data_IF_311140252213
#
_entry.id   IF_311140252213
#
_cell.length_a   1.000
_cell.length_b   1.000
_cell.length_c   1.000
_cell.angle_alpha   90.00
_cell.angle_beta   90.00
_cell.angle_gamma   90.00
#
_symmetry.space_group_name_H-M   'P 1'
#
loop_
_entity.id
_entity.type
_entity.pdbx_description
1 polymer ?
#
# COMPACT_ATOMS: atom_id res chain seq x y z
N UNK A 1 -32.56 -3.40 -23.27
CA UNK A 1 -31.66 -4.24 -24.15
C UNK A 1 -30.39 -4.91 -22.76
N UNK A 2 -30.16 -5.67 -22.56
CA UNK A 2 -29.50 -7.01 -21.52
C UNK A 2 -28.14 -6.28 -21.91
N UNK A 3 -27.43 -5.76 -20.36
CA UNK A 3 -25.51 -5.90 -20.99
C UNK A 3 -25.10 -7.00 -20.97
N UNK A 4 -25.10 -8.20 -21.96
CA UNK A 4 -23.70 -8.86 -21.80
C UNK A 4 -22.79 -8.63 -21.02
N UNK A 5 -22.33 -9.42 -19.79
CA UNK A 5 -21.46 -9.07 -19.59
C UNK A 5 -19.87 -9.67 -20.49
N UNK A 6 -19.45 -9.03 -20.50
CA UNK A 6 -18.05 -9.20 -21.68
C UNK A 6 -16.97 -10.04 -20.52
N UNK A 7 -17.38 -11.72 -20.91
CA UNK A 7 -16.04 -12.63 -21.07
C UNK A 7 -14.68 -12.20 -20.87
N UNK A 8 -13.82 -12.11 -20.24
CA UNK A 8 -12.75 -11.37 -20.72
C UNK A 8 -11.86 -12.75 -20.86
N UNK A 9 -11.26 -12.92 -21.83
CA UNK A 9 -10.62 -13.72 -22.52
C UNK A 9 -9.06 -13.83 -22.73
N UNK A 10 -8.44 -13.03 -21.37
CA UNK A 10 -6.92 -12.99 -20.84
C UNK A 10 -6.78 -13.60 -19.96
N UNK A 11 -6.07 -14.81 -19.87
CA UNK A 11 -5.92 -15.68 -18.62
C UNK A 11 -4.79 -15.35 -17.51
N UNK A 12 -5.61 -14.21 -17.18
CA UNK A 12 -5.17 -13.85 -15.62
C UNK A 12 -6.10 -14.21 -14.53
N UNK A 13 -5.35 -15.11 -13.65
CA UNK A 13 -6.13 -15.20 -12.68
C UNK A 13 -7.01 -14.70 -11.80
N UNK A 14 -7.74 -15.06 -10.65
CA UNK A 14 -8.87 -14.62 -10.03
C UNK A 14 -8.35 -13.84 -8.62
N UNK A 15 -7.71 -12.40 -9.07
CA UNK A 15 -8.05 -11.23 -8.15
C UNK A 15 -7.77 -9.86 -9.19
N UNK A 16 -8.52 -9.39 -8.84
CA UNK A 16 -9.16 -7.81 -9.03
C UNK A 16 -9.03 -7.35 -10.20
N UNK A 17 -9.94 -6.66 -10.72
CA UNK A 17 -10.42 -6.06 -12.19
C UNK A 17 -9.42 -5.05 -12.56
N UNK A 18 -7.95 -5.31 -13.35
CA UNK A 18 -6.58 -4.46 -13.94
C UNK A 18 -7.88 -4.00 -15.42
N UNK A 19 -8.82 -3.57 -14.44
CA UNK A 19 -9.58 -3.07 -16.18
C UNK A 19 -8.44 -1.71 -16.87
N UNK A 20 -7.30 -1.69 -17.69
CA UNK A 20 -7.04 -0.56 -18.52
C UNK A 20 -7.65 -0.88 -19.59
N UNK A 21 -8.49 0.34 -19.46
CA UNK A 21 -9.72 0.73 -20.37
C UNK A 21 -8.89 1.04 -22.04
N UNK A 22 -8.92 0.32 -22.96
CA UNK A 22 -8.65 0.00 -24.78
C UNK A 22 -9.85 1.59 -24.81
N UNK A 23 -9.09 2.60 -24.90
CA UNK A 23 -9.39 4.13 -25.25
C UNK A 23 -9.35 4.11 -26.24
N UNK A 24 -10.66 4.15 -27.07
CA UNK A 24 -10.73 4.49 -28.75
C UNK A 24 -11.31 5.97 -28.92
N UNK A 25 -9.98 6.68 -29.12
CA UNK A 25 -10.18 8.69 -29.94
C UNK A 25 -11.09 8.43 -30.65
N UNK A 26 -12.07 9.57 -30.78
CA UNK A 26 -13.18 10.06 -31.79
C UNK A 26 -12.65 10.44 -32.68
N UNK A 27 -13.03 10.66 -33.90
CA UNK A 27 -11.71 10.76 -35.22
C UNK A 27 -13.12 11.46 -36.39
N UNK A 28 -13.03 12.65 -36.53
CA UNK A 28 -13.97 13.76 -37.28
C UNK A 28 -13.72 13.88 -38.87
N UNK A 29 -14.68 13.58 -39.32
CA UNK A 29 -14.52 14.24 -40.81
C UNK A 29 -15.39 14.66 -41.99
N UNK A 30 -14.93 15.14 -42.87
CA UNK A 30 -15.58 16.46 -43.66
C UNK A 30 -16.89 15.95 -44.02
N UNK A 31 -17.88 16.50 -44.01
CA UNK A 31 -19.69 15.59 -44.16
C UNK A 31 -19.94 15.05 -42.77
N UNK A 32 -19.34 14.73 -41.74
CA UNK A 32 -19.96 13.98 -40.73
C UNK A 32 -21.06 15.12 -40.11
N UNK A 33 -21.90 14.46 -39.83
CA UNK A 33 -23.75 15.02 -38.77
C UNK A 33 -22.82 14.63 -36.67
N UNK A 34 -22.51 15.98 -36.39
CA UNK A 34 -22.10 15.77 -35.04
C UNK A 34 -23.51 15.90 -34.19
N UNK A 35 -23.11 14.70 -32.92
CA UNK A 35 -24.77 14.82 -31.93
C UNK A 35 -24.19 15.07 -30.92
N UNK A 36 -24.99 15.00 -29.92
CA UNK A 36 -23.93 15.03 -28.40
C UNK A 36 -23.43 13.76 -27.89
N UNK A 37 -24.11 12.69 -28.63
CA UNK A 37 -23.04 11.35 -28.52
C UNK A 37 -21.55 11.84 -28.94
N UNK A 38 -21.27 12.38 -29.91
CA UNK A 38 -19.86 12.93 -30.18
C UNK A 38 -19.30 13.30 -29.49
N UNK A 39 -19.41 14.25 -29.09
CA UNK A 39 -19.26 15.40 -28.15
C UNK A 39 -19.03 14.60 -26.66
N UNK A 40 -20.04 14.05 -26.58
CA UNK A 40 -19.55 13.33 -25.05
C UNK A 40 -18.68 12.17 -25.17
N UNK A 41 -18.48 11.17 -26.30
CA UNK A 41 -17.47 10.77 -26.19
C UNK A 41 -16.11 11.27 -26.53
N UNK A 42 -16.05 12.52 -27.11
CA UNK A 42 -14.56 13.32 -26.84
C UNK A 42 -14.25 13.66 -25.22
N UNK A 43 -15.37 14.17 -24.49
CA UNK A 43 -15.18 14.60 -23.40
C UNK A 43 -14.70 12.98 -22.74
N UNK A 44 -15.46 12.26 -22.77
CA UNK A 44 -15.09 10.70 -22.03
C UNK A 44 -13.49 10.63 -22.21
N UNK A 45 -13.24 10.60 -23.68
CA UNK A 45 -11.70 9.82 -23.87
C UNK A 45 -10.86 10.90 -23.67
N UNK A 46 -11.20 12.32 -23.30
CA UNK A 46 -10.17 12.72 -22.51
C UNK A 46 -10.07 12.83 -21.06
N UNK A 47 -11.12 12.22 -20.69
CA UNK A 47 -10.92 12.10 -18.93
C UNK A 47 -10.49 10.85 -18.82
N UNK A 48 -10.52 10.15 -19.32
CA UNK A 48 -10.21 8.09 -19.59
C UNK A 48 -8.96 8.58 -19.68
N UNK A 49 -8.41 9.15 -20.81
CA UNK A 49 -7.20 9.27 -20.93
C UNK A 49 -5.79 10.40 -19.99
N UNK A 50 -6.46 11.50 -19.15
CA UNK A 50 -6.08 12.10 -18.35
C UNK A 50 -5.96 10.74 -16.73
N UNK A 51 -7.09 10.25 -16.57
CA UNK A 51 -6.91 9.61 -15.83
C UNK A 51 -5.61 8.26 -15.58
N UNK A 52 -5.24 8.19 -16.92
CA UNK A 52 -3.93 7.25 -16.85
C UNK A 52 -3.05 7.55 -16.27
N UNK A 53 -3.02 8.85 -15.99
CA UNK A 53 -1.94 9.44 -14.83
C UNK A 53 -1.29 8.89 -13.22
N UNK A 54 -2.66 8.13 -13.04
CA UNK A 54 -2.50 7.19 -11.47
C UNK A 54 -1.65 6.12 -11.95
N UNK A 55 -1.55 5.79 -12.83
CA UNK A 55 -0.52 4.53 -13.39
C UNK A 55 1.32 5.25 -13.42
N UNK A 56 1.06 6.29 -13.68
CA UNK A 56 2.11 6.86 -14.07
C UNK A 56 2.94 7.25 -12.57
N UNK A 57 2.05 8.12 -12.02
CA UNK A 57 2.32 8.85 -10.99
C UNK A 57 2.00 8.74 -9.59
N UNK A 58 1.00 7.17 -9.85
CA UNK A 58 0.38 7.22 -8.49
C UNK A 58 -0.52 8.78 -8.37
N UNK A 59 -1.12 8.55 -6.96
CA UNK A 59 -2.52 9.40 -6.32
C UNK A 59 -1.73 9.81 -5.06
N UNK A 60 -2.15 11.18 -5.08
CA UNK A 60 -2.45 11.89 -3.48
C UNK A 60 -2.05 13.32 -3.63
N UNK A 61 -1.68 14.15 -2.26
CA UNK A 61 -1.81 15.41 -2.61
C UNK A 61 -0.36 15.55 -3.28
N UNK A 62 -0.49 16.70 -4.33
CA UNK A 62 0.49 17.70 -5.17
C UNK A 62 1.22 18.77 -4.87
N UNK A 63 0.30 19.09 -4.13
CA UNK A 63 0.57 20.24 -3.89
C UNK A 63 -0.97 21.31 -3.12
N UNK A 64 -0.17 22.12 -1.69
CA UNK A 64 -1.38 22.88 -1.17
C UNK A 64 -2.24 22.12 -0.22
N UNK A 65 -3.56 22.21 -0.15
CA UNK A 65 -4.21 21.33 1.27
C UNK A 65 -3.82 21.44 2.56
N UNK A 66 -3.10 22.37 2.99
CA UNK A 66 -1.73 22.63 4.24
C UNK A 66 -3.08 22.19 4.81
N UNK A 67 -3.65 21.58 6.13
CA UNK A 67 -4.89 21.57 7.26
C UNK A 67 -3.98 21.86 8.47
N UNK A 68 -4.76 23.29 8.93
CA UNK A 68 -4.53 24.42 9.67
C UNK A 68 -5.50 24.30 11.04
N UNK A 69 -5.31 24.80 11.77
CA UNK A 69 -6.54 24.99 13.06
C UNK A 69 -7.25 25.37 12.40
N UNK A 70 -8.51 25.61 12.91
CA UNK A 70 -9.86 26.33 12.77
C UNK A 70 -10.69 26.86 14.34
N UNK A 71 -12.02 27.51 13.55
CA UNK A 71 -12.98 28.05 15.02
C UNK A 71 -13.68 26.56 15.38
N UNK A 72 -14.02 26.91 16.93
CA UNK A 72 -14.39 25.51 17.50
C UNK A 72 -14.47 24.47 17.30
N UNK A 73 -13.06 23.73 17.22
CA UNK A 73 -13.16 22.34 17.27
C UNK A 73 -13.39 22.07 15.42
N UNK A 74 -12.71 23.02 14.47
CA UNK A 74 -12.59 22.47 13.66
C UNK A 74 -11.55 22.92 12.96
N UNK A 75 -11.39 22.80 11.53
CA UNK A 75 -10.02 22.35 10.57
C UNK A 75 -10.07 23.22 9.56
N UNK A 76 -9.48 23.95 8.86
CA UNK A 76 -9.51 24.95 7.67
C UNK A 76 -8.34 24.18 6.79
N UNK A 77 -8.88 24.05 5.37
CA UNK A 77 -7.90 23.37 4.62
C UNK A 77 -7.89 24.31 3.51
N UNK A 78 -6.29 24.78 3.44
CA UNK A 78 -6.36 25.53 2.34
C UNK A 78 -6.19 25.38 0.63
N UNK A 79 -6.19 25.95 0.06
CA UNK A 79 -6.36 25.81 -1.63
C UNK A 79 -5.80 24.86 -2.06
N UNK A 80 -5.61 24.07 -3.08
CA UNK A 80 -4.20 23.11 -3.67
C UNK A 80 -5.26 21.98 -4.59
N UNK A 81 -4.42 20.91 -5.11
CA UNK A 81 -4.52 20.01 -5.96
C UNK A 81 -3.79 18.88 -5.31
N UNK A 82 -4.74 17.68 -5.42
CA UNK A 82 -4.97 16.43 -5.47
C UNK A 82 -4.98 15.17 -6.51
N UNK A 83 -4.35 14.18 -6.82
CA UNK A 83 -5.41 13.69 -8.02
C UNK A 83 -5.31 11.87 -6.90
N UNK A 84 -7.15 11.41 -7.46
CA UNK A 84 -7.20 10.07 -6.56
C UNK A 84 -7.09 9.14 -7.39
N UNK A 85 -6.91 8.03 -6.26
CA UNK A 85 -6.94 6.78 -7.10
C UNK A 85 -7.46 6.30 -8.28
N UNK A 86 -8.54 6.80 -8.47
CA UNK A 86 -9.01 6.57 -9.89
C UNK A 86 -8.41 7.66 -11.46
N UNK A 87 -7.60 8.45 -10.34
CA UNK A 87 -7.13 9.27 -11.61
C UNK A 87 -7.87 10.56 -11.64
N UNK A 88 -8.60 11.26 -11.17
CA UNK A 88 -9.21 12.50 -11.09
C UNK A 88 -8.92 13.22 -10.29
N UNK A 89 -9.07 14.56 -10.88
CA UNK A 89 -8.23 16.05 -10.65
C UNK A 89 -9.12 16.62 -9.24
N UNK A 90 -8.53 16.46 -8.16
CA UNK A 90 -9.47 17.40 -7.29
C UNK A 90 -8.72 18.34 -6.85
N UNK A 91 -9.56 19.75 -7.07
CA UNK A 91 -8.75 21.10 -6.93
C UNK A 91 -10.03 21.58 -5.77
N UNK A 92 -9.21 21.63 -4.89
CA UNK A 92 -10.01 23.21 -3.88
C UNK A 92 -9.37 24.78 -4.35
N UNK A 93 -10.72 25.45 -4.69
CA UNK A 93 -10.29 26.58 -4.87
C UNK A 93 -10.28 27.81 -3.88
N UNK A 94 -10.50 27.42 -2.66
CA UNK A 94 -10.61 28.57 -1.25
C UNK A 94 -10.40 27.45 -0.19
N UNK A 95 -10.51 28.39 0.78
CA UNK A 95 -10.45 27.69 2.06
C UNK A 95 -11.83 26.93 2.22
N UNK A 96 -11.91 25.92 2.69
CA UNK A 96 -12.83 25.05 3.18
C UNK A 96 -12.70 24.70 4.43
N UNK A 97 -13.61 24.34 5.17
CA UNK A 97 -13.94 24.34 6.65
C UNK A 97 -14.23 22.70 7.01
N UNK A 98 -13.73 21.92 7.80
CA UNK A 98 -14.29 20.57 8.01
C UNK A 98 -14.97 20.60 9.68
N UNK A 99 -16.22 20.36 10.39
CA UNK A 99 -16.07 20.38 11.80
C UNK A 99 -15.86 18.79 11.98
N UNK A 100 -15.64 18.50 13.51
CA UNK A 100 -15.37 17.05 13.63
C UNK A 100 -16.69 16.67 14.54
N UNK A 101 -17.00 17.47 14.55
CA UNK A 101 -18.64 17.40 15.04
C UNK A 101 -19.70 16.24 14.33
N UNK A 102 -20.02 16.81 12.86
CA UNK A 102 -20.11 15.74 11.98
C UNK A 102 -19.86 13.94 11.78
N UNK A 103 -18.30 14.17 12.11
CA UNK A 103 -17.25 12.99 11.76
C UNK A 103 -17.54 12.26 13.16
N UNK A 104 -18.24 12.61 14.57
CA UNK A 104 -18.53 11.38 15.42
C UNK A 104 -19.53 10.66 14.97
N UNK A 105 -19.48 8.81 14.99
CA UNK A 105 -20.29 8.08 14.98
C UNK A 105 -21.64 8.50 15.45
N UNK A 106 -22.29 8.64 14.99
CA UNK A 106 -24.14 8.88 16.11
C UNK A 106 -24.53 7.72 16.38
N UNK A 107 -24.10 7.90 17.43
CA UNK A 107 -24.65 6.29 19.01
C UNK A 107 -25.83 5.21 18.03
N UNK A 108 -26.78 5.90 16.95
CA UNK A 108 -27.73 5.36 16.32
C UNK A 108 -27.88 4.22 15.66
N UNK A 109 -26.43 4.36 15.18
CA UNK A 109 -26.01 3.32 14.03
C UNK A 109 -25.10 1.77 14.36
N UNK A 110 -25.92 0.92 14.43
CA UNK A 110 -25.57 -0.63 14.58
C UNK A 110 -24.36 -1.02 13.68
N UNK A 111 -24.53 -0.33 12.76
CA UNK A 111 -23.16 -0.57 11.43
C UNK A 111 -21.93 0.68 12.01
N UNK A 112 -22.30 1.31 12.46
CA UNK A 112 -21.57 2.33 12.81
C UNK A 112 -20.55 2.24 14.43
N UNK A 113 -20.62 1.43 14.81
CA UNK A 113 -20.63 0.10 15.96
C UNK A 113 -19.37 -0.11 15.40
N UNK A 114 -18.66 0.31 14.83
CA UNK A 114 -16.80 -0.66 15.12
C UNK A 114 -16.66 -0.37 16.29
N UNK A 115 -15.57 -1.80 16.49
CA UNK A 115 -15.37 -2.15 17.41
C UNK A 115 -14.96 -1.09 18.76
N UNK A 116 -15.32 -0.93 19.76
CA UNK A 116 -14.96 0.04 20.80
C UNK A 116 -13.97 0.09 21.45
N UNK A 117 -13.11 0.89 20.35
CA UNK A 117 -11.86 0.92 20.29
C UNK A 117 -11.03 1.39 21.27
N UNK A 118 -10.69 0.27 22.17
CA UNK A 118 -9.87 0.38 23.39
C UNK A 118 -8.60 0.30 23.26
N UNK A 119 -7.56 1.25 23.26
CA UNK A 119 -6.27 0.62 23.06
C UNK A 119 -5.66 -0.36 23.55
N UNK A 120 -4.90 -1.20 22.99
CA UNK A 120 -3.83 -2.42 23.60
C UNK A 120 -3.08 -1.38 24.44
N UNK A 121 -3.02 -0.90 25.39
CA UNK A 121 -1.92 -0.60 26.79
C UNK A 121 -1.91 -1.13 27.54
N UNK A 122 -0.31 -1.83 27.81
CA UNK A 122 -0.65 -2.64 29.55
C UNK A 122 -0.81 -1.46 30.78
N UNK A 123 -1.99 -1.63 30.55
CA UNK A 123 -2.77 -0.91 31.43
C UNK A 123 -3.37 -1.64 32.78
N UNK A 124 -4.19 -1.41 33.86
CA UNK A 124 -4.78 -2.16 34.75
C UNK A 124 -6.42 -1.28 34.19
N UNK A 125 -7.20 -2.51 33.62
CA UNK A 125 -8.31 -2.31 33.89
C UNK A 125 -9.11 -1.00 32.94
N UNK A 126 -8.91 -0.71 32.21
CA UNK A 126 -10.35 -0.08 30.91
C UNK A 126 -9.81 1.79 30.77
N UNK A 127 -8.99 2.23 31.32
CA UNK A 127 -8.97 3.68 31.96
C UNK A 127 -7.97 3.90 30.52
N UNK A 128 -7.44 5.23 29.68
CA UNK A 128 -6.69 5.49 28.82
C UNK A 128 -6.31 6.65 29.76
N UNK A 129 -4.22 6.44 28.98
CA UNK A 129 -3.09 6.89 29.73
C UNK A 129 -3.84 8.29 29.66
N UNK A 130 -3.63 8.96 30.51
CA UNK A 130 -3.83 10.75 30.20
C UNK A 130 -2.55 11.19 29.30
N UNK A 131 -2.48 11.94 28.33
CA UNK A 131 -1.94 12.87 27.50
C UNK A 131 -1.51 13.83 27.75
N UNK A 132 -0.11 13.81 28.00
CA UNK A 132 0.58 15.26 27.95
C UNK A 132 0.98 16.08 26.70
N UNK A 133 0.35 17.45 26.85
CA UNK A 133 1.11 18.43 25.88
C UNK A 133 1.77 19.42 26.70
N UNK A 134 2.74 19.40 26.54
CA UNK A 134 3.81 20.70 27.15
C UNK A 134 3.60 21.32 28.69
N UNK A 135 3.21 20.13 29.46
CA UNK A 135 2.55 20.41 30.84
C UNK A 135 0.94 20.80 31.07
N UNK A 136 -0.02 20.77 29.62
CA UNK A 136 -1.31 20.26 29.75
C UNK A 136 -2.01 18.83 29.83
N UNK A 137 -2.17 18.33 31.07
CA UNK A 137 -3.07 17.08 31.14
C UNK A 137 -4.03 16.36 30.88
N UNK A 138 -4.47 16.23 29.85
CA UNK A 138 -5.60 15.66 29.39
C UNK A 138 -6.09 14.32 29.54
N UNK A 139 -7.21 13.80 30.10
CA UNK A 139 -7.68 12.26 30.21
C UNK A 139 -7.87 11.69 28.79
N UNK A 140 -7.22 10.54 28.53
CA UNK A 140 -7.17 10.41 27.43
C UNK A 140 -8.49 9.93 26.80
N UNK A 141 -9.31 9.73 27.56
CA UNK A 141 -10.58 9.54 27.04
C UNK A 141 -11.20 10.70 26.07
N UNK A 142 -10.48 11.54 26.19
CA UNK A 142 -11.24 13.33 25.54
C UNK A 142 -10.27 13.53 24.55
N UNK A 143 -9.46 12.86 24.36
CA UNK A 143 -8.88 12.74 23.39
C UNK A 143 -8.99 11.78 21.94
N UNK A 144 -9.42 12.43 20.99
CA UNK A 144 -9.94 11.73 19.73
C UNK A 144 -8.89 12.24 18.07
N UNK A 145 -8.33 10.98 17.76
CA UNK A 145 -8.04 10.81 16.32
C UNK A 145 -8.55 10.90 15.67
N UNK A 146 -8.72 11.68 14.39
CA UNK A 146 -9.37 12.32 13.44
C UNK A 146 -8.07 12.00 11.75
N UNK A 147 -8.90 11.21 10.92
CA UNK A 147 -7.96 11.07 9.21
C UNK A 147 -9.05 12.09 8.58
N UNK A 148 -8.47 13.22 8.03
CA UNK A 148 -8.77 13.92 7.31
C UNK A 148 -8.77 14.05 6.02
N UNK A 149 -10.20 13.93 5.16
CA UNK A 149 -9.53 13.53 3.72
C UNK A 149 -10.27 14.30 2.75
N UNK A 150 -10.43 14.22 1.74
CA UNK A 150 -10.59 15.32 0.69
C UNK A 150 -11.01 14.28 -0.74
N UNK A 151 -11.89 14.20 -0.87
CA UNK A 151 -12.63 13.38 -2.29
C UNK A 151 -12.97 14.40 -3.88
N UNK A 152 -12.84 13.77 -4.58
CA UNK A 152 -13.48 14.44 -5.39
C UNK A 152 -14.98 14.44 -5.59
N UNK A 153 -15.96 15.33 -6.29
CA UNK A 153 -16.86 16.20 -6.08
C UNK A 153 -17.05 16.69 -7.27
N UNK A 154 -18.78 16.25 -7.97
CA UNK A 154 -18.89 16.88 -9.00
C UNK A 154 -20.43 17.15 -8.83
N UNK A 155 -20.79 18.77 -8.89
CA UNK A 155 -22.25 19.32 -8.83
C UNK A 155 -23.22 19.90 -9.75
N UNK A 156 -23.85 19.87 -10.44
CA UNK A 156 -24.73 20.46 -11.44
C UNK A 156 -24.41 21.91 -11.62
N UNK A 157 -23.93 22.81 -12.37
CA UNK A 157 -24.42 24.41 -12.90
C UNK A 157 -24.78 24.51 -13.59
N UNK A 158 -25.42 26.16 -13.95
CA UNK A 158 -25.50 27.04 -15.11
C UNK A 158 -26.62 26.46 -15.66
N UNK A 159 -28.11 26.59 -14.54
CA UNK A 159 -29.53 25.78 -15.16
C UNK A 159 -30.06 26.24 -16.06
N UNK A 160 -30.26 26.18 -17.22
CA UNK A 160 -30.96 26.77 -18.58
C UNK A 160 -32.00 26.19 -18.91
N UNK A 161 -32.80 26.79 -19.26
CA UNK A 161 -34.26 26.64 -20.08
C UNK A 161 -33.72 25.80 -21.03
N UNK A 162 -34.60 24.75 -21.79
CA UNK A 162 -34.04 24.18 -23.00
C UNK A 162 -34.98 24.36 -23.94
N UNK A 163 -34.46 24.48 -25.17
CA UNK A 163 -35.38 25.32 -26.19
C UNK A 163 -36.26 24.14 -26.26
N UNK A 164 -37.47 24.48 -26.31
CA UNK A 164 -38.68 23.66 -26.80
C UNK A 164 -38.37 23.24 -28.03
N UNK A 165 -38.29 22.27 -27.80
CA UNK A 165 -38.19 21.57 -29.51
C UNK A 165 -39.52 20.96 -29.96
N UNK A 166 -39.79 21.70 -30.98
CA UNK A 166 -41.04 22.19 -32.12
C UNK A 166 -41.29 20.83 -31.99
N UNK A 167 -42.25 20.16 -31.65
CA UNK A 167 -42.53 18.90 -31.71
C UNK A 167 -42.81 18.22 -30.73
N UNK A 168 -42.38 18.00 -29.54
CA UNK A 168 -42.72 17.50 -27.91
C UNK A 168 -43.49 18.46 -27.47
N UNK A 169 -44.54 18.33 -27.11
CA UNK A 169 -45.17 18.83 -26.26
C UNK A 169 -45.42 18.87 -24.48
N UNK A 170 -44.51 19.79 -24.02
CA UNK A 170 -44.06 19.50 -22.77
C UNK A 170 -43.18 20.61 -22.65
N UNK A 171 -43.31 21.78 -21.48
CA UNK A 171 -42.78 22.38 -20.78
C UNK A 171 -41.31 22.43 -20.94
N UNK A 172 -40.39 23.11 -21.45
CA UNK A 172 -38.84 22.97 -22.04
C UNK A 172 -38.59 22.67 -20.54
N UNK A 173 -37.67 21.35 -19.68
CA UNK A 173 -37.48 21.38 -18.65
C UNK A 173 -35.87 22.44 -18.91
N UNK A 174 -35.69 22.92 -17.24
CA UNK A 174 -34.47 23.03 -17.08
C UNK A 174 -33.53 22.36 -17.09
N UNK A 175 -32.61 22.56 -17.45
CA UNK A 175 -31.35 21.46 -17.74
C UNK A 175 -30.02 22.31 -17.25
N UNK A 176 -28.91 21.61 -16.73
CA UNK A 176 -27.77 22.37 -16.08
C UNK A 176 -27.38 22.31 -17.65
N UNK A 177 -26.19 23.24 -17.58
CA UNK A 177 -25.23 23.30 -19.16
C UNK A 177 -23.50 23.02 -18.22
N UNK A 178 -23.44 23.19 -17.21
CA UNK A 178 -22.21 22.95 -16.21
C UNK A 178 -21.63 21.61 -15.64
N UNK A 179 -21.17 20.98 -15.63
CA UNK A 179 -20.50 20.64 -14.51
C UNK A 179 -19.53 20.93 -13.82
N UNK A 180 -19.91 21.57 -12.17
CA UNK A 180 -18.57 22.20 -11.70
C UNK A 180 -18.34 20.88 -10.89
N UNK A 181 -16.85 20.47 -11.27
CA UNK A 181 -15.67 19.71 -10.31
C UNK A 181 -15.36 19.98 -9.21
N UNK A 182 -14.94 19.87 -8.77
CA UNK A 182 -14.74 20.13 -7.06
C UNK A 182 -13.69 19.05 -5.84
N UNK A 183 -13.65 19.44 -4.79
CA UNK A 183 -12.84 18.45 -3.90
C UNK A 183 -14.27 18.67 -2.63
N UNK A 184 -14.56 17.51 -1.43
CA UNK A 184 -15.02 17.32 -0.77
C UNK A 184 -14.27 16.91 0.41
N UNK A 185 -15.00 17.64 1.62
CA UNK A 185 -13.99 17.02 2.52
C UNK A 185 -14.86 16.38 3.85
N UNK A 186 -14.10 15.45 4.66
CA UNK A 186 -14.22 14.84 4.98
C UNK A 186 -13.71 13.98 6.25
N UNK A 187 -14.14 13.63 7.48
CA UNK A 187 -13.12 12.98 8.45
C UNK A 187 -13.58 11.45 8.82
N UNK A 188 -12.65 10.66 9.08
CA UNK A 188 -13.20 9.29 9.70
C UNK A 188 -12.32 9.34 11.32
N UNK A 189 -12.88 8.48 12.08
CA UNK A 189 -12.66 8.26 13.66
C UNK A 189 -10.91 7.60 13.30
N UNK A 190 -9.98 7.34 13.98
CA UNK A 190 -8.71 7.34 13.19
C UNK A 190 -8.20 6.57 14.89
N UNK A 191 -7.57 5.58 15.06
CA UNK A 191 -6.47 4.91 16.23
C UNK A 191 -5.40 6.04 16.54
N UNK A 192 -5.41 5.92 17.42
CA UNK A 192 -4.21 7.61 17.78
C UNK A 192 -3.08 6.61 17.81
N UNK A 193 -1.62 6.74 17.23
CA UNK A 193 -0.43 6.93 17.31
C UNK A 193 -0.42 5.63 15.69
N UNK A 194 -1.52 4.85 15.74
CA UNK A 194 -1.38 3.79 13.63
C UNK A 194 -1.28 4.47 13.03
N UNK A 195 -0.32 4.12 12.02
CA UNK A 195 0.06 4.12 10.57
C UNK A 195 -1.07 3.85 9.70
N UNK A 196 -1.82 5.13 9.07
CA UNK A 196 -3.26 4.69 8.33
C UNK A 196 -3.09 3.65 7.23
N UNK A 197 -1.97 3.31 6.91
CA UNK A 197 -1.38 2.36 5.76
C UNK A 197 -0.91 0.94 6.27
N UNK A 198 -1.82 0.82 7.61
CA UNK A 198 -0.81 -0.61 8.73
C UNK A 198 -1.82 -1.80 7.75
N UNK A 199 -2.88 -1.46 7.77
CA UNK A 199 -3.96 -2.25 7.25
C UNK A 199 -3.28 -3.16 5.80
N UNK A 200 -3.36 -1.96 4.78
CA UNK A 200 -2.46 -2.09 3.17
C UNK A 200 -1.52 -2.91 3.19
N UNK A 201 -0.61 -3.01 4.42
CA UNK A 201 0.97 -2.66 4.57
C UNK A 201 1.01 -4.58 5.03
N UNK A 202 0.32 -4.69 6.06
CA UNK A 202 -0.38 -6.15 6.84
C UNK A 202 -1.09 -7.04 5.50
N UNK A 203 -2.28 -6.33 5.28
CA UNK A 203 -2.37 -7.30 3.57
C UNK A 203 -1.28 -7.58 3.16
N UNK A 204 -0.44 -6.91 2.38
CA UNK A 204 0.58 -7.02 0.93
C UNK A 204 1.41 -8.36 1.66
N UNK A 205 1.65 -7.79 3.05
CA UNK A 205 2.92 -8.57 3.42
C UNK A 205 2.13 -10.65 3.83
N UNK A 206 0.88 -10.29 4.49
CA UNK A 206 0.29 -11.59 4.24
C UNK A 206 0.10 -12.57 2.90
N UNK A 207 -0.52 -11.76 2.10
CA UNK A 207 -0.98 -12.51 0.37
C UNK A 207 0.31 -12.86 0.07
N UNK A 208 1.81 -12.27 0.01
CA UNK A 208 2.89 -12.92 -0.31
C UNK A 208 3.26 -13.61 0.37
N UNK A 209 3.26 -14.43 1.80
CA UNK A 209 3.82 -15.15 2.67
C UNK A 209 3.16 -16.22 2.46
N UNK A 210 1.56 -16.27 2.37
CA UNK A 210 0.59 -17.09 1.96
C UNK A 210 0.53 -17.50 0.44
N UNK A 211 0.92 -16.99 -0.41
CA UNK A 211 1.28 -17.54 -1.81
C UNK A 211 2.53 -18.17 -1.82
N UNK A 212 4.26 -17.29 -1.28
CA UNK A 212 5.38 -18.41 -1.18
C UNK A 212 4.82 -19.99 -0.52
N UNK A 213 4.06 -19.50 0.97
CA UNK A 213 3.59 -20.51 1.40
C UNK A 213 2.89 -22.16 0.37
N UNK A 214 1.96 -21.44 -0.79
CA UNK A 214 1.23 -22.06 -1.46
C UNK A 214 2.22 -22.91 -2.45
N UNK A 215 3.08 -22.34 -2.95
CA UNK A 215 4.05 -22.71 -3.69
C UNK A 215 4.99 -23.72 -2.78
N UNK A 216 5.41 -23.50 -2.09
CA UNK A 216 6.28 -24.74 -1.12
C UNK A 216 5.77 -25.69 -0.41
N UNK A 217 4.80 -25.60 -0.16
CA UNK A 217 4.03 -26.78 0.12
C UNK A 217 3.76 -27.38 -1.22
N UNK A 218 3.38 -27.16 -2.24
CA UNK A 218 3.50 -27.90 -3.41
C UNK A 218 4.61 -28.49 -3.94
N UNK A 219 5.88 -27.81 -3.92
CA UNK A 219 6.96 -28.49 -3.93
C UNK A 219 7.56 -29.43 -3.15
N UNK A 220 7.54 -29.05 -1.62
CA UNK A 220 7.62 -30.04 -0.62
C UNK A 220 6.54 -31.47 -0.58
N UNK A 221 5.44 -31.58 -1.19
CA UNK A 221 5.00 -32.35 -1.79
C UNK A 221 5.03 -33.06 -2.83
N UNK A 222 5.32 -32.75 -4.03
CA UNK A 222 6.23 -33.41 -5.06
C UNK A 222 7.64 -33.79 -4.73
N UNK A 223 8.37 -33.10 -3.63
CA UNK A 223 9.96 -33.71 -3.89
C UNK A 223 9.18 -34.64 -2.68
N UNK A 224 8.76 -35.17 -1.83
CA UNK A 224 8.43 -36.52 -1.17
C UNK A 224 8.12 -37.35 -2.18
N UNK A 225 7.59 -37.44 -3.33
CA UNK A 225 7.78 -38.66 -3.99
C UNK A 225 8.99 -39.64 -4.62
N UNK A 226 9.17 -40.75 -3.81
CA UNK A 226 10.56 -41.20 -4.02
C UNK A 226 10.97 -41.79 -5.32
N UNK A 227 9.84 -42.13 -6.25
CA UNK A 227 10.60 -41.74 -8.29
C UNK A 227 11.01 -41.09 -8.54
N UNK A 228 12.16 -41.02 -8.69
CA UNK A 228 12.21 -39.65 -9.88
C UNK A 228 11.51 -39.27 -10.72
N UNK A 229 11.87 -40.27 -11.59
CA UNK A 229 10.81 -40.09 -13.07
C UNK A 229 9.08 -39.43 -13.03
N UNK A 230 8.40 -39.93 -11.55
CA UNK A 230 7.06 -39.65 -11.33
C UNK A 230 7.10 -38.21 -10.57
N UNK A 231 8.07 -37.77 -10.06
CA UNK A 231 8.73 -36.28 -9.36
C UNK A 231 8.51 -35.71 -10.78
N UNK A 232 9.87 -36.16 -11.40
CA UNK A 232 9.48 -34.65 -12.94
C UNK A 232 8.43 -34.77 -13.79
N UNK A 233 7.64 -35.76 -13.79
CA UNK A 233 5.98 -35.73 -14.55
C UNK A 233 5.01 -34.89 -13.64
N UNK A 234 5.50 -35.17 -12.52
CA UNK A 234 4.60 -34.25 -11.67
C UNK A 234 4.86 -32.80 -11.35
N UNK A 235 6.30 -32.78 -11.58
CA UNK A 235 6.93 -31.17 -11.69
C UNK A 235 6.16 -30.01 -13.02
N UNK A 236 6.73 -31.23 -14.49
CA UNK A 236 6.50 -30.71 -15.62
C UNK A 236 5.06 -30.33 -15.58
N UNK A 237 3.84 -31.48 -14.86
CA UNK A 237 2.60 -31.32 -15.28
C UNK A 237 1.88 -29.72 -13.96
N UNK A 238 2.73 -29.35 -12.70
CA UNK A 238 2.69 -28.44 -12.32
C UNK A 238 3.28 -26.85 -12.91
N UNK A 239 4.21 -27.30 -13.42
CA UNK A 239 5.02 -25.94 -14.61
C UNK A 239 3.96 -25.54 -15.95
N UNK A 240 3.27 -26.66 -16.26
CA UNK A 240 2.29 -26.59 -17.27
C UNK A 240 1.02 -25.81 -16.74
N UNK A 241 0.82 -26.00 -15.50
CA UNK A 241 -0.82 -25.51 -15.24
C UNK A 241 -0.03 -23.59 -14.59
N UNK A 242 1.30 -23.67 -14.25
CA UNK A 242 1.78 -22.28 -13.68
C UNK A 242 2.65 -21.79 -14.53
N UNK A 243 2.77 -21.23 -15.88
CA UNK A 243 3.36 -20.98 -16.95
C UNK A 243 4.19 -20.09 -15.94
N UNK A 244 5.75 -20.35 -16.25
CA UNK A 244 6.62 -18.96 -15.42
C UNK A 244 6.72 -18.24 -16.86
N UNK A 245 6.86 -17.06 -16.07
CA UNK A 245 7.27 -15.83 -16.50
C UNK A 245 8.34 -15.40 -17.38
N UNK A 246 9.53 -15.24 -16.45
CA UNK A 246 11.13 -14.91 -16.75
C UNK A 246 12.07 -16.12 -17.07
N UNK A 247 11.63 -17.21 -16.08
CA UNK A 247 12.35 -18.78 -16.48
C UNK A 247 11.67 -19.64 -16.67
N UNK A 248 11.69 -19.66 -18.49
CA UNK A 248 10.39 -20.25 -19.04
C UNK A 248 11.88 -21.72 -19.62
N UNK A 249 13.02 -21.37 -19.81
CA UNK A 249 13.94 -22.40 -20.19
C UNK A 249 13.70 -23.73 -18.53
N UNK A 250 12.82 -22.91 -17.86
CA UNK A 250 12.86 -24.42 -16.81
C UNK A 250 11.71 -25.34 -17.16
N UNK A 251 10.75 -24.69 -17.50
CA UNK A 251 10.39 -25.88 -18.77
C UNK A 251 10.33 -26.59 -19.69
N UNK A 252 11.56 -26.02 -20.53
CA UNK A 252 12.01 -26.76 -21.89
C UNK A 252 13.65 -28.02 -20.90
N UNK A 253 14.10 -27.56 -20.20
CA UNK A 253 15.12 -27.80 -19.62
C UNK A 253 14.30 -28.99 -18.70
N UNK A 254 13.06 -28.85 -17.87
CA UNK A 254 12.47 -30.26 -17.39
C UNK A 254 12.08 -31.02 -18.37
N UNK A 255 11.67 -30.95 -19.62
CA UNK A 255 11.22 -31.90 -20.90
C UNK A 255 12.39 -32.35 -21.37
N UNK A 256 13.69 -31.54 -21.83
CA UNK A 256 14.51 -32.43 -22.32
C UNK A 256 15.47 -33.66 -20.78
N UNK A 257 15.09 -33.49 -19.63
CA UNK A 257 15.33 -34.30 -18.40
C UNK A 257 14.44 -35.63 -18.98
N UNK A 258 12.97 -35.49 -19.08
CA UNK A 258 12.08 -36.31 -19.17
C UNK A 258 12.35 -36.80 -20.27
N UNK A 259 12.79 -36.75 -21.48
CA UNK A 259 13.39 -37.50 -22.92
C UNK A 259 14.78 -37.99 -22.97
N UNK A 260 15.61 -37.93 -21.60
CA UNK A 260 17.08 -38.38 -21.66
C UNK A 260 17.05 -39.87 -20.88
N UNK A 261 15.64 -40.43 -20.48
CA UNK A 261 15.96 -41.74 -20.37
C UNK A 261 15.90 -41.87 -18.94
N UNK A 262 15.86 -40.87 -18.51
CA UNK A 262 15.67 -40.51 -16.37
C UNK A 262 17.15 -40.31 -16.07
N UNK A 263 17.77 -39.73 -17.06
CA UNK A 263 19.22 -39.54 -16.27
C UNK A 263 19.45 -38.32 -15.87
N UNK A 264 18.92 -38.26 -14.69
CA UNK A 264 18.88 -37.05 -13.79
C UNK A 264 19.46 -36.72 -13.27
N UNK A 265 20.24 -35.41 -13.54
CA UNK A 265 21.51 -34.64 -12.60
C UNK A 265 21.20 -34.49 -11.09
N UNK A 266 22.55 -34.97 -10.57
CA UNK A 266 22.56 -34.45 -8.86
C UNK A 266 21.81 -33.21 -8.67
N UNK A 267 20.96 -33.07 -7.57
CA UNK A 267 20.14 -31.82 -7.01
C UNK A 267 19.37 -31.54 -8.09
N UNK A 268 19.23 -31.93 -9.07
CA UNK A 268 17.97 -31.33 -10.29
C UNK A 268 16.74 -30.55 -9.78
N UNK A 269 16.58 -31.28 -9.14
CA UNK A 269 14.90 -31.18 -8.51
C UNK A 269 14.88 -29.32 -7.17
N UNK A 270 15.99 -29.56 -6.67
CA UNK A 270 16.57 -28.45 -5.87
C UNK A 270 16.33 -27.14 -6.76
N UNK A 271 17.38 -27.56 -7.86
CA UNK A 271 17.48 -26.61 -8.95
C UNK A 271 16.65 -25.77 -9.28
N UNK A 272 15.17 -27.02 -9.95
CA UNK A 272 14.10 -26.32 -10.47
C UNK A 272 13.31 -25.88 -9.15
N UNK A 273 13.51 -26.22 -7.99
CA UNK A 273 12.30 -25.53 -7.47
C UNK A 273 12.93 -23.87 -6.86
N UNK A 274 14.37 -24.00 -6.94
CA UNK A 274 14.71 -22.22 -6.74
C UNK A 274 14.15 -21.85 -8.07
N UNK A 275 14.45 -22.01 -9.23
CA UNK A 275 13.95 -21.13 -10.60
C UNK A 275 12.63 -21.14 -10.48
N UNK A 276 11.92 -21.91 -10.03
CA UNK A 276 10.15 -21.68 -9.55
C UNK A 276 9.62 -20.77 -9.16
N UNK A 277 10.50 -20.79 -7.78
CA UNK A 277 9.52 -19.73 -6.77
C UNK A 277 10.44 -18.52 -6.96
N UNK A 278 11.74 -17.93 -7.62
CA UNK A 278 12.02 -16.91 -7.95
C UNK A 278 11.43 -16.47 -8.81
N UNK A 279 10.31 -17.63 -10.00
CA UNK A 279 10.20 -16.80 -11.29
C UNK A 279 8.76 -16.58 -10.25
N UNK A 280 8.32 -16.97 -9.43
CA UNK A 280 6.54 -16.53 -8.94
C UNK A 280 7.05 -15.23 -8.34
N UNK A 281 8.45 -15.42 -7.49
CA UNK A 281 8.77 -13.95 -6.87
C UNK A 281 8.94 -12.85 -7.46
N UNK A 282 9.35 -12.55 -8.47
CA UNK A 282 9.39 -11.71 -9.71
C UNK A 282 8.36 -11.68 -10.46
N UNK A 283 6.99 -12.58 -10.92
CA UNK A 283 6.19 -11.96 -11.29
C UNK A 283 5.32 -11.26 -9.87
N UNK A 284 5.12 -11.70 -8.97
CA UNK A 284 4.38 -10.83 -7.82
C UNK A 284 5.13 -9.55 -7.30
N UNK A 285 6.35 -9.21 -7.62
CA UNK A 285 7.04 -8.35 -6.88
C UNK A 285 7.08 -6.98 -8.27
N UNK A 286 6.09 -7.46 -9.66
CA UNK A 286 5.87 -6.39 -10.99
C UNK A 286 4.45 -5.95 -10.19
N UNK A 287 4.77 -4.55 -10.37
CA UNK A 287 3.82 -3.60 -9.98
C UNK A 287 2.41 -3.90 -11.39
N UNK A 288 1.44 -4.21 -10.76
CA UNK A 288 -0.23 -4.51 -11.92
C UNK A 288 -0.87 -3.24 -11.45
N UNK A 289 -1.41 -2.82 -13.03
CA UNK A 289 -2.49 -1.81 -12.91
C UNK A 289 -3.78 -1.97 -11.97
N UNK A 290 -3.34 -1.71 -10.60
CA UNK A 290 -4.91 -1.78 -9.78
C UNK A 290 -6.12 -1.02 -10.06
N UNK A 291 -6.67 -1.21 -9.80
CA UNK A 291 -8.08 -0.82 -10.00
C UNK A 291 -8.17 0.70 -8.89
N UNK A 292 -9.20 0.97 -8.64
CA UNK A 292 -10.18 2.18 -7.33
C UNK A 292 -11.18 2.56 -7.40
N UNK A 293 -11.16 2.73 -6.07
CA UNK A 293 -12.21 3.03 -5.43
C UNK A 293 -12.41 4.38 -5.13
N UNK A 294 -14.12 4.87 -5.94
CA UNK A 294 -14.06 6.72 -5.70
C UNK A 294 -14.29 7.47 -4.46
N UNK A 295 -14.70 6.00 -3.85
CA UNK A 295 -15.36 6.26 -1.97
C UNK A 295 -13.29 6.52 -1.26
N UNK A 296 -12.83 6.06 -1.94
CA UNK A 296 -11.70 6.54 -0.74
C UNK A 296 -10.81 7.89 -0.19
N UNK A 297 -11.12 8.71 -1.17
CA UNK A 297 -10.25 9.75 -0.92
C UNK A 297 -8.84 10.30 -0.61
N UNK A 298 -8.12 10.95 -0.47
CA UNK A 298 -6.93 11.61 -0.45
C UNK A 298 -6.67 11.92 1.14
N UNK A 299 -5.96 11.06 1.72
CA UNK A 299 -5.49 11.53 3.12
C UNK A 299 -4.73 12.86 3.13
N UNK A 300 -5.06 14.05 4.07
CA UNK A 300 -4.65 15.18 3.61
C UNK A 300 -3.67 15.46 5.83
N UNK A 301 -3.98 15.18 6.41
CA UNK A 301 -3.52 14.82 7.98
C UNK A 301 -4.06 14.09 9.10
N UNK A 302 -3.59 13.75 9.83
CA UNK A 302 -4.28 13.37 11.28
C UNK A 302 -4.54 14.57 12.34
N UNK A 303 -5.51 14.61 13.26
CA UNK A 303 -5.96 16.00 13.73
C UNK A 303 -6.28 15.19 15.06
N UNK A 304 -5.75 15.73 16.52
CA UNK A 304 -6.10 15.39 17.66
C UNK A 304 -6.88 16.43 18.25
N UNK A 305 -8.21 15.88 18.55
CA UNK A 305 -9.31 16.73 19.37
C UNK A 305 -9.40 16.67 20.46
N UNK A 306 -10.00 17.35 21.71
CA UNK A 306 -10.41 17.90 23.13
C UNK A 306 -11.65 17.70 23.02
N UNK A 307 -12.06 16.71 23.29
CA UNK A 307 -13.89 16.37 23.53
C UNK A 307 -14.15 16.84 25.26
N UNK A 308 -14.47 17.76 25.50
CA UNK A 308 -14.69 18.57 26.75
C UNK A 308 -16.62 19.02 26.93
N UNK A 309 -16.61 18.15 27.89
CA UNK A 309 -18.30 18.41 28.39
C UNK A 309 -18.43 19.37 29.42
N UNK A 310 -18.80 20.62 28.76
CA UNK A 310 -19.12 22.28 29.64
C UNK A 310 -20.22 22.38 29.89
N UNK A 311 -20.86 22.38 31.20
CA UNK A 311 -22.37 22.85 31.43
C UNK A 311 -22.90 22.08 30.75
N UNK A 312 -22.93 20.44 30.18
CA UNK A 312 -23.58 19.47 29.59
C UNK A 312 -23.66 20.06 28.10
N UNK A 313 -23.01 21.21 27.39
CA UNK A 313 -22.62 20.88 25.71
C UNK A 313 -21.34 20.23 25.51
N UNK A 314 -21.05 20.00 24.62
CA UNK A 314 -19.46 19.43 24.33
C UNK A 314 -18.92 20.76 23.60
N UNK A 315 -17.87 20.43 23.97
CA UNK A 315 -17.15 21.65 23.24
C UNK A 315 -15.80 21.36 22.74
N UNK A 316 -15.50 21.01 21.50
CA UNK A 316 -14.38 20.32 20.71
C UNK A 316 -13.46 21.38 20.51
N UNK A 317 -12.19 21.18 20.84
CA UNK A 317 -11.13 22.24 20.81
C UNK A 317 -9.96 21.24 19.70
N UNK A 318 -9.60 21.85 18.55
CA UNK A 318 -8.37 21.12 18.09
C UNK A 318 -6.99 20.97 18.67
N UNK A 319 -6.58 19.92 19.03
CA UNK A 319 -4.57 20.20 19.97
C UNK A 319 -3.66 19.95 18.77
N UNK A 320 -3.79 19.26 17.82
CA UNK A 320 -2.66 19.02 17.16
C UNK A 320 -2.90 18.39 15.84
N UNK A 321 -2.25 18.81 14.16
CA UNK A 321 -2.68 18.66 13.22
C UNK A 321 -0.98 17.89 12.98
N UNK A 322 -1.01 16.96 12.61
CA UNK A 322 -0.15 16.07 11.79
C UNK A 322 -0.38 15.85 10.42
N UNK A 323 0.18 16.99 9.40
CA UNK A 323 0.01 17.03 7.73
C UNK A 323 1.95 16.18 7.59
N UNK A 324 2.17 15.70 7.85
CA UNK A 324 3.41 14.69 7.77
C UNK A 324 3.11 13.55 7.61
N UNK A 325 3.59 12.92 6.72
CA UNK A 325 3.53 11.09 6.09
C UNK A 325 4.01 10.85 7.51
N UNK A 326 3.32 9.50 7.91
CA UNK A 326 2.53 8.35 6.80
C UNK A 326 0.96 9.41 7.13
N UNK A 327 0.96 10.26 7.88
CA UNK A 327 -0.77 10.82 7.77
C UNK A 327 -1.04 11.68 6.96
N UNK A 328 -0.18 12.25 6.00
CA UNK A 328 -0.46 12.98 4.68
C UNK A 328 0.23 12.25 3.50
N UNK A 329 -0.85 11.66 2.28
CA UNK A 329 -0.59 10.79 1.36
C UNK A 329 -0.20 11.76 0.24
N UNK A 330 0.75 11.97 -0.11
CA UNK A 330 2.02 12.82 -1.07
C UNK A 330 1.40 11.70 -2.39
N UNK A 331 1.54 12.74 -3.68
CA UNK A 331 1.71 11.78 -4.75
C UNK A 331 2.48 11.16 -5.00
N UNK A 332 2.24 9.55 -5.07
CA UNK A 332 2.96 8.27 -5.33
C UNK A 332 2.36 7.26 -5.32
N UNK A 333 3.06 6.02 -6.11
CA UNK A 333 2.53 4.75 -6.00
C UNK A 333 2.57 3.98 -5.08
N UNK A 334 1.40 3.01 -4.81
CA UNK A 334 1.20 1.76 -3.99
C UNK A 334 2.16 0.31 -4.30
N UNK A 335 3.01 0.19 -5.02
CA UNK A 335 3.42 -1.03 -5.37
C UNK A 335 4.24 -1.31 -4.25
N UNK A 336 5.33 -0.59 -3.56
CA UNK A 336 5.41 -0.88 -2.49
C UNK A 336 5.18 -0.69 -1.40
N UNK A 337 3.79 -1.23 -0.18
CA UNK A 337 4.20 -0.18 0.71
C UNK A 337 5.06 -0.92 1.79
N UNK A 338 5.08 0.32 2.76
CA UNK A 338 6.33 -0.11 4.07
C UNK A 338 5.60 0.48 5.10
N UNK A 339 6.37 -0.20 6.71
CA UNK A 339 6.00 0.97 7.54
C UNK A 339 6.32 1.85 7.57
N UNK A 340 5.94 2.84 8.38
CA UNK A 340 6.84 4.06 8.74
C UNK A 340 8.11 3.68 9.52
N UNK A 341 9.45 4.38 9.01
CA UNK A 341 10.83 4.25 9.51
C UNK A 341 11.09 2.93 8.68
N UNK A 342 10.73 2.29 7.17
CA UNK A 342 10.72 1.47 6.85
C UNK A 342 10.99 1.39 5.39
N UNK A 343 11.61 1.07 4.58
CA UNK A 343 11.70 1.04 2.75
C UNK A 343 11.38 -0.39 2.64
N UNK A 344 10.20 -0.62 1.35
CA UNK A 344 10.21 -2.20 1.29
C UNK A 344 10.97 -2.62 0.15
N UNK A 345 11.54 -4.01 0.38
CA UNK A 345 12.85 -4.16 -0.42
C UNK A 345 12.52 -5.79 -1.64
N UNK A 346 11.51 -5.36 -2.01
CA UNK A 346 10.91 -5.72 -3.33
C UNK A 346 11.37 -5.44 -4.62
N UNK A 347 11.48 -3.85 -4.78
CA UNK A 347 11.92 -3.47 -5.67
C UNK A 347 13.53 -3.65 -6.33
N UNK A 348 13.87 -4.15 -4.85
CA UNK A 348 15.42 -4.67 -5.31
C UNK A 348 16.04 -6.22 -5.33
N UNK A 349 14.73 -7.16 -4.99
CA UNK A 349 14.95 -8.48 -5.62
C UNK A 349 14.76 -8.55 -7.46
N UNK A 350 16.12 -9.72 -7.17
CA UNK A 350 16.26 -10.06 -8.77
C UNK A 350 16.99 -8.69 -9.62
N UNK A 351 17.75 -7.55 -8.60
CA UNK A 351 18.42 -6.56 -9.46
C UNK A 351 19.89 -6.79 -9.12
N UNK A 352 20.43 -6.04 -10.25
CA UNK A 352 21.56 -6.40 -10.10
C UNK A 352 22.86 -5.88 -8.54
N UNK A 353 23.56 -6.26 -7.80
CA UNK A 353 24.00 -6.67 -6.51
C UNK A 353 24.37 -5.03 -6.03
N UNK A 354 25.38 -4.92 -7.01
CA UNK A 354 25.68 -3.02 -7.44
C UNK A 354 25.17 -1.82 -7.17
N UNK A 355 23.75 -2.31 -8.41
CA UNK A 355 22.47 -0.92 -8.17
C UNK A 355 21.95 -1.68 -6.98
N UNK A 356 21.79 -2.53 -6.29
CA UNK A 356 21.38 -2.79 -5.12
C UNK A 356 21.91 -1.67 -4.09
N UNK A 357 22.90 -2.12 -3.96
CA UNK A 357 23.82 -1.61 -3.14
C UNK A 357 24.05 0.09 -3.09
N UNK A 358 24.06 0.52 -4.73
CA UNK A 358 24.31 1.75 -4.39
C UNK A 358 22.69 2.62 -4.44
N UNK A 359 21.85 1.93 -4.32
CA UNK A 359 20.44 2.42 -4.07
C UNK A 359 20.11 2.32 -2.50
N UNK A 360 20.61 1.43 -1.91
CA UNK A 360 20.54 1.33 -0.54
C UNK A 360 21.51 3.22 0.43
N UNK A 361 22.77 2.64 0.11
CA UNK A 361 23.41 4.11 0.46
C UNK A 361 22.51 5.44 -0.24
N UNK A 362 22.29 5.49 -1.27
CA UNK A 362 21.03 6.41 -1.61
C UNK A 362 19.84 7.11 -0.55
N UNK A 363 19.71 5.45 0.11
CA UNK A 363 18.49 5.70 0.79
C UNK A 363 19.00 5.78 2.45
N UNK A 364 20.13 6.26 2.40
CA UNK A 364 20.80 6.26 3.85
C UNK A 364 21.31 4.68 4.58
N UNK A 365 21.58 3.97 4.42
CA UNK A 365 22.12 2.72 4.96
C UNK A 365 23.67 2.93 5.03
N UNK A 366 24.29 2.93 6.18
CA UNK A 366 26.11 3.12 5.97
C UNK A 366 26.48 1.72 5.94
N UNK A 367 25.99 1.00 6.67
CA UNK A 367 26.41 -0.77 6.98
C UNK A 367 26.05 -1.61 5.82
N UNK A 368 26.32 -1.64 5.07
CA UNK A 368 26.32 -3.12 3.89
C UNK A 368 26.54 -4.18 3.73
N UNK A 369 26.64 -4.97 3.39
CA UNK A 369 27.87 -6.34 3.78
C UNK A 369 27.14 -7.74 2.77
N UNK A 370 27.25 -7.16 1.53
CA UNK A 370 26.83 -8.17 0.92
C UNK A 370 27.28 -9.62 1.36
N UNK A 371 26.54 -11.05 0.73
CA UNK A 371 26.72 -12.17 1.08
C UNK A 371 25.82 -13.23 0.09
N UNK A 372 26.94 -14.39 -0.16
CA UNK A 372 26.76 -14.79 -1.06
C UNK A 372 24.80 -15.93 -0.58
N UNK A 373 23.97 -16.00 -1.43
CA UNK A 373 22.97 -16.57 -1.22
C UNK A 373 23.14 -18.54 -1.43
N UNK A 374 23.59 -18.65 -0.61
CA UNK A 374 23.51 -20.51 -0.35
C UNK A 374 22.26 -21.19 0.31
N UNK A 375 22.16 -22.60 -0.35
CA UNK A 375 20.91 -23.59 0.20
C UNK A 375 21.15 -24.62 -0.30
N UNK A 376 20.89 -26.07 0.64
CA UNK A 376 21.44 -27.44 0.78
C UNK A 376 19.88 -27.92 0.15
N UNK A 377 18.78 -27.66 0.52
CA UNK A 377 17.72 -28.15 0.48
C UNK A 377 16.39 -27.34 -0.02
N UNK A 378 14.95 -28.05 -0.35
CA UNK A 378 14.46 -27.22 -0.37
C UNK A 378 13.44 -26.52 0.78
N UNK A 379 13.71 -27.44 2.02
CA UNK A 379 13.08 -26.63 3.05
C UNK A 379 14.08 -25.61 3.49
N UNK A 380 15.27 -25.34 3.39
CA UNK A 380 16.56 -24.50 3.56
C UNK A 380 16.57 -23.18 2.76
N UNK A 381 15.73 -23.42 1.50
CA UNK A 381 14.87 -22.47 0.78
C UNK A 381 14.48 -21.88 1.17
N UNK A 382 13.34 -22.45 1.95
CA UNK A 382 11.86 -22.18 2.18
C UNK A 382 12.13 -21.42 3.46
N UNK A 383 12.68 -22.06 4.46
CA UNK A 383 12.85 -21.43 5.68
C UNK A 383 13.68 -19.90 5.74
N UNK A 384 14.86 -20.02 4.87
CA UNK A 384 15.04 -18.77 4.11
C UNK A 384 14.24 -17.60 3.41
N UNK A 385 13.46 -17.92 2.80
CA UNK A 385 12.41 -17.16 2.38
C UNK A 385 11.38 -16.64 2.75
N UNK A 386 10.98 -17.48 3.87
CA UNK A 386 9.46 -17.52 4.47
C UNK A 386 10.32 -16.79 5.87
N UNK A 387 10.84 -15.83 6.27
CA UNK A 387 11.10 -14.90 7.06
C UNK A 387 10.08 -13.78 6.92
N UNK A 388 9.45 -13.95 8.18
CA UNK A 388 8.03 -12.73 8.40
C UNK A 388 9.18 -11.34 8.37
N UNK A 389 8.21 -10.65 8.04
CA UNK A 389 9.17 -8.88 7.53
C UNK A 389 10.70 -9.16 6.74
N UNK A 390 10.81 -10.15 5.88
CA UNK A 390 12.16 -10.58 5.11
C UNK A 390 11.70 -9.19 4.30
N UNK A 391 10.50 -8.35 3.80
CA UNK A 391 10.99 -7.42 3.01
C UNK A 391 10.52 -6.46 3.34
N UNK A 392 10.82 -5.85 4.74
CA UNK A 392 11.44 -4.55 5.13
C UNK A 392 12.47 -4.64 5.74
N UNK A 393 13.25 -3.21 5.85
CA UNK A 393 14.43 -2.26 5.55
C UNK A 393 13.96 -1.54 6.00
N UNK A 394 14.46 -1.67 7.80
CA UNK A 394 14.60 -0.51 8.97
C UNK A 394 15.19 0.43 9.02
N UNK A 395 15.17 1.33 8.73
CA UNK A 395 15.65 2.76 8.86
C UNK A 395 17.08 2.95 10.65
N UNK A 396 17.03 2.02 10.93
CA UNK A 396 17.25 1.98 12.36
C UNK A 396 19.28 2.41 12.59
N UNK A 397 19.69 2.26 11.57
CA UNK A 397 20.98 2.22 11.89
C UNK A 397 21.82 0.94 11.60
N UNK A 398 21.05 -0.18 11.78
CA UNK A 398 21.64 -1.73 11.42
C UNK A 398 22.09 -1.61 10.34
N UNK A 399 22.89 -2.97 10.15
CA UNK A 399 23.83 -3.54 9.39
C UNK A 399 22.39 -4.01 8.21
N UNK A 400 22.48 -4.47 6.83
CA UNK A 400 21.33 -4.82 6.41
C UNK A 400 22.98 -5.59 4.62
N UNK A 401 22.38 -7.03 4.99
CA UNK A 401 23.32 -7.64 4.01
C UNK A 401 22.17 -8.19 2.78
N UNK A 402 22.18 -7.85 1.55
CA UNK A 402 21.97 -8.31 0.77
C UNK A 402 22.02 -9.50 -0.11
N UNK A 403 21.86 -10.25 0.21
CA UNK A 403 22.19 -12.00 -0.22
C UNK A 403 21.89 -12.66 -2.12
N UNK A 404 22.83 -12.52 -2.41
CA UNK A 404 23.27 -12.16 -3.71
C UNK A 404 23.12 -14.04 -4.47
N UNK A 405 22.27 -14.49 -5.77
CA UNK A 405 22.67 -16.01 -6.65
C UNK A 405 23.23 -15.22 -7.90
N UNK A 406 23.83 -15.76 -8.87
CA UNK A 406 24.09 -15.70 -9.66
C UNK A 406 23.21 -16.23 -11.34
N UNK A 407 23.00 -14.86 -11.81
CA UNK A 407 22.08 -15.28 -13.09
C UNK A 407 22.77 -16.15 -13.96
N UNK A 408 22.24 -16.07 -15.25
CA UNK A 408 22.90 -17.55 -16.31
C UNK A 408 24.61 -16.55 -17.14
N UNK A 409 24.20 -15.09 -17.23
CA UNK A 409 25.26 -14.13 -17.29
C UNK A 409 26.20 -14.26 -15.91
N UNK A 410 26.59 -14.99 -15.38
CA UNK A 410 27.31 -14.98 -14.20
C UNK A 410 26.98 -13.83 -12.87
N UNK A 411 26.01 -12.90 -13.32
CA UNK A 411 26.04 -11.58 -12.84
C UNK A 411 25.17 -11.69 -11.69
N UNK A 412 25.90 -11.24 -10.33
CA UNK A 412 25.22 -11.13 -9.27
C UNK A 412 23.72 -10.73 -8.82
N UNK A 413 22.50 -11.26 -8.49
CA UNK A 413 21.21 -10.55 -8.33
C UNK A 413 20.88 -11.25 -6.94
N UNK A 414 20.36 -9.99 -6.35
CA UNK A 414 20.13 -10.37 -5.27
C UNK A 414 18.58 -11.47 -5.02
N UNK A 415 18.49 -11.53 -4.19
CA UNK A 415 17.04 -12.87 -3.66
C UNK A 415 16.83 -12.75 -2.62
N UNK A 416 17.60 -12.23 -1.35
CA UNK A 416 17.05 -11.77 -0.08
C UNK A 416 17.62 -10.88 0.70
N UNK A 417 17.46 -10.42 1.28
CA UNK A 417 17.93 -9.50 2.87
C UNK A 417 18.04 -10.47 4.12
N UNK A 418 18.80 -9.93 4.68
CA UNK A 418 19.65 -10.79 6.20
C UNK A 418 19.77 -8.86 6.92
N UNK A 419 18.88 -8.97 8.52
CA UNK A 419 19.32 -7.75 8.82
C UNK A 419 20.31 -8.37 10.25
N UNK A 420 21.57 -6.98 10.43
CA UNK A 420 22.32 -7.59 11.25
C UNK A 420 21.57 -6.54 12.49
N UNK A 421 21.21 -7.05 13.85
CA UNK A 421 21.20 -5.95 14.79
C UNK A 421 21.88 -5.31 15.12
N UNK A 422 21.57 -4.03 15.55
CA UNK A 422 22.47 -3.03 15.79
C UNK A 422 23.27 -3.58 17.09
N UNK A 423 24.59 -3.09 16.96
CA UNK A 423 25.05 -3.45 18.61
C UNK A 423 24.65 -3.11 19.48
N UNK A 424 24.68 -3.58 20.84
CA UNK A 424 24.02 -3.55 22.12
C UNK A 424 24.41 -2.03 22.02
N UNK A 425 23.75 -1.23 22.70
CA UNK A 425 24.54 0.38 23.35
C UNK A 425 25.18 -0.35 24.71
N UNK A 426 26.26 -0.37 25.13
CA UNK A 426 27.10 -0.39 26.48
C UNK A 426 26.48 -0.46 27.51
N UNK A 427 26.27 -0.86 28.50
CA UNK A 427 25.96 -0.73 29.94
C UNK A 427 26.44 0.78 30.15
N UNK A 428 25.34 1.90 30.65
CA UNK A 428 26.19 2.78 31.28
C UNK A 428 27.10 2.27 32.73
N UNK A 429 28.13 2.99 32.80
CA UNK A 429 29.50 2.82 33.72
C UNK A 429 28.89 2.82 34.66
N UNK A 430 28.51 1.56 35.58
CA UNK A 430 27.95 2.53 36.77
C UNK A 430 29.29 2.78 37.94
N UNK A 431 29.25 4.01 38.79
CA UNK A 431 30.15 4.30 39.63
C UNK A 431 30.68 3.59 40.89
N UNK A 432 31.91 3.26 40.79
CA UNK A 432 32.73 2.46 41.95
C UNK A 432 31.98 3.08 43.01
N UNK A 433 31.48 2.41 44.10
CA UNK A 433 31.14 2.87 45.18
C UNK A 433 32.29 2.63 45.97
N UNK A 434 33.05 4.40 46.19
CA UNK A 434 33.84 4.61 47.82
C UNK A 434 33.75 3.71 48.80
N UNK A 435 34.93 2.92 48.83
CA UNK A 435 35.07 1.87 50.15
C UNK A 435 34.68 2.88 51.22
N UNK A 436 33.87 2.04 52.02
CA UNK A 436 33.59 2.80 53.49
C UNK A 436 34.53 2.25 54.28
N UNK A 437 35.79 3.22 54.80
CA UNK A 437 36.35 3.08 56.14
C UNK A 437 35.76 2.40 57.67
N UNK A 438 37.06 1.30 57.40
CA UNK A 438 36.29 0.49 58.57
C UNK A 438 36.75 1.47 60.07
N UNK A 439 35.81 1.54 60.46
CA UNK A 439 35.73 1.49 62.08
C UNK A 439 36.24 0.29 62.59
N UNK A 440 37.40 0.04 63.33
CA UNK A 440 37.63 -0.84 64.14
C UNK A 440 37.22 -0.15 65.95
N UNK A 441 36.05 -0.93 66.62
CA UNK A 441 36.04 -0.42 68.00
C UNK A 441 36.01 -2.15 68.57
N UNK A 442 37.01 -2.05 69.33
CA UNK A 442 37.21 -3.09 70.34
C UNK A 442 35.85 -3.11 71.32
N UNK A 443 35.59 -4.40 71.32
CA UNK A 443 34.88 -5.27 72.79
C UNK A 443 35.11 -6.90 72.52
#
# INVERSE_FOLDING_TARGET
>A
MTTKKKDCDCGCGPADCCELDCLVQPRFFCGQLLADQDLTAMVDWVKAKSALARFRHGWGVVCGLDVHCGKGGSVTVSPGYALDCCGRDIVLCKDDSLGFKDCWPRGDDPCSQGPVIRPAGPGPAGQLPDVEFEGLTIPGDQVHAFDVFVRYDESQSDARTALARGGCGGEAGCEYTRVQEGGKLYCKLADDCIDPNKVIIDEWDRQYHDGLKAIFDELVAINGIGDEQRKLARLLAYVHGHSLQTFCFVHEWLCDLQDDDGNLPQNWFRRAAFWIVQDWRNAWFRAGCKGCDTETGVLLARVWIWRQSVNGQEKFSTLYVDAYPPFRRLIGKDDYPAPAGAINAAPYIWQPLENVTAALYDKGFGNITPGQFTYNSVDELRAQLQVPRSLYLEMDGGGVSPLWFRDRCNQPRVVAFRRELPPRPAPPNRPIPQGARKSSRNR
#
